data_IF_806669891649
#
_entry.id   IF_806669891649
#
_cell.length_a   1.000
_cell.length_b   1.000
_cell.length_c   1.000
_cell.angle_alpha   90.00
_cell.angle_beta   90.00
_cell.angle_gamma   90.00
#
_symmetry.space_group_name_H-M   'P 1'
#
loop_
_entity.id
_entity.type
_entity.pdbx_description
1 polymer ?
#
# COMPACT_ATOMS: atom_id res chain seq x y z
N UNK A 1 24.94 10.99 -39.97
CA UNK A 1 24.06 11.03 -39.51
C UNK A 1 23.49 9.44 -38.39
N UNK A 2 23.22 9.28 -37.47
CA UNK A 2 22.91 7.88 -36.77
C UNK A 2 22.73 7.61 -35.62
N UNK A 3 21.78 8.54 -34.84
CA UNK A 3 21.15 7.66 -33.41
C UNK A 3 22.02 8.42 -32.14
N UNK A 4 21.76 9.39 -31.41
CA UNK A 4 21.92 9.58 -30.05
C UNK A 4 20.69 9.61 -29.30
N UNK A 5 20.82 8.58 -28.26
CA UNK A 5 19.70 8.34 -27.10
C UNK A 5 18.81 6.81 -27.16
N UNK A 6 19.53 5.75 -27.01
CA UNK A 6 19.16 4.47 -26.42
C UNK A 6 19.24 5.41 -24.92
N UNK A 7 18.44 5.98 -23.87
CA UNK A 7 17.39 5.65 -22.88
C UNK A 7 17.76 4.35 -22.53
N UNK A 8 18.15 3.93 -21.51
CA UNK A 8 18.23 2.75 -21.06
C UNK A 8 16.89 3.01 -20.21
N UNK A 9 15.53 2.75 -20.57
CA UNK A 9 14.17 2.94 -19.54
C UNK A 9 14.08 1.29 -19.26
N UNK A 10 13.90 1.71 -17.47
CA UNK A 10 13.88 0.47 -16.50
C UNK A 10 12.71 0.01 -17.01
N UNK A 11 12.08 -1.64 -17.64
CA UNK A 11 11.33 -2.36 -17.70
C UNK A 11 11.16 -3.24 -16.83
N UNK A 12 9.53 -3.48 -16.34
CA UNK A 12 9.06 -4.37 -15.22
C UNK A 12 8.34 -5.78 -15.88
N UNK A 13 8.39 -6.56 -16.24
CA UNK A 13 7.57 -7.28 -16.97
C UNK A 13 6.36 -7.84 -16.04
N UNK A 14 5.24 -7.78 -16.23
CA UNK A 14 4.05 -8.26 -15.56
C UNK A 14 4.06 -9.76 -14.95
N UNK A 15 4.64 -10.72 -16.26
CA UNK A 15 4.70 -12.04 -15.81
C UNK A 15 5.54 -12.17 -14.31
N UNK A 16 6.46 -11.85 -14.37
CA UNK A 16 7.43 -11.84 -13.56
C UNK A 16 7.02 -10.85 -12.15
N UNK A 17 6.31 -10.11 -11.99
CA UNK A 17 5.42 -9.80 -10.91
C UNK A 17 3.92 -10.46 -10.31
N UNK A 18 3.43 -11.23 -11.50
CA UNK A 18 2.79 -12.43 -11.30
C UNK A 18 3.00 -13.40 -10.47
N UNK A 19 4.50 -13.88 -10.89
CA UNK A 19 4.92 -15.36 -10.23
C UNK A 19 5.89 -14.44 -8.88
N UNK A 20 5.79 -13.60 -8.33
CA UNK A 20 6.37 -12.95 -6.95
C UNK A 20 5.66 -12.92 -6.42
N UNK A 21 3.84 -12.64 -6.82
CA UNK A 21 2.41 -12.29 -6.37
C UNK A 21 2.15 -13.93 -5.77
N UNK A 22 2.91 -14.76 -6.53
CA UNK A 22 1.97 -16.38 -6.20
C UNK A 22 3.10 -16.94 -4.96
N UNK A 23 4.30 -16.29 -4.98
CA UNK A 23 5.26 -16.94 -3.92
C UNK A 23 4.72 -15.88 -2.78
N UNK A 24 4.66 -14.59 -2.86
CA UNK A 24 4.25 -13.63 -1.91
C UNK A 24 2.60 -14.54 -1.02
N UNK A 25 1.82 -15.74 -1.68
CA UNK A 25 0.84 -16.44 -0.39
C UNK A 25 1.81 -17.44 0.42
N UNK A 26 2.72 -17.51 0.20
CA UNK A 26 3.36 -18.56 1.28
C UNK A 26 4.87 -18.23 2.01
N UNK A 27 5.33 -17.17 1.53
CA UNK A 27 6.13 -16.43 1.90
C UNK A 27 6.47 -14.78 2.30
N UNK A 28 4.67 -14.15 2.69
CA UNK A 28 4.65 -12.95 2.98
C UNK A 28 5.50 -13.14 4.67
N UNK A 29 5.93 -11.78 4.48
CA UNK A 29 6.13 -11.01 6.32
C UNK A 29 4.75 -10.60 6.78
N UNK A 30 4.10 -10.39 6.23
CA UNK A 30 2.73 -9.69 6.78
C UNK A 30 1.60 -10.09 5.70
N UNK A 31 0.41 -10.64 5.93
CA UNK A 31 -0.55 -10.56 5.44
C UNK A 31 -2.13 -10.10 5.75
N UNK A 32 -3.43 -9.04 5.37
CA UNK A 32 -4.27 -8.79 6.16
C UNK A 32 -4.79 -8.06 5.11
N UNK A 33 -6.11 -7.51 6.02
CA UNK A 33 -7.17 -6.52 5.30
C UNK A 33 -6.81 -5.07 5.45
N UNK A 34 -6.89 -4.45 4.40
CA UNK A 34 -6.99 -2.75 4.96
C UNK A 34 -7.51 -2.54 3.81
N UNK A 35 -8.36 -0.99 4.73
CA UNK A 35 -8.95 -0.21 3.24
C UNK A 35 -7.87 0.76 2.87
N UNK A 36 -8.29 0.80 1.74
CA UNK A 36 -7.59 1.59 0.71
C UNK A 36 -7.71 2.92 0.33
N UNK A 37 -7.67 3.81 0.26
CA UNK A 37 -8.47 5.24 -0.43
C UNK A 37 -7.93 5.31 -1.82
N UNK A 38 -8.94 5.32 -2.67
CA UNK A 38 -9.01 5.42 -4.10
C UNK A 38 -7.86 6.86 -4.55
N UNK A 39 -7.60 6.96 -5.81
CA UNK A 39 -6.45 8.06 -6.29
C UNK A 39 -7.10 9.42 -6.53
N UNK A 40 -8.98 9.54 -6.57
CA UNK A 40 -9.78 10.35 -6.49
C UNK A 40 -9.61 10.55 -5.09
N UNK A 41 -9.06 10.26 -4.46
CA UNK A 41 -9.43 10.20 -2.84
C UNK A 41 -10.93 10.45 -2.67
N UNK A 42 -12.16 9.69 -3.34
CA UNK A 42 -13.70 9.62 -3.25
C UNK A 42 -14.01 8.57 -2.21
N UNK A 43 -13.46 7.54 -2.27
CA UNK A 43 -13.81 5.81 -1.77
C UNK A 43 -12.95 5.63 -1.30
N UNK A 44 -13.48 4.71 0.20
CA UNK A 44 -11.96 3.64 0.53
C UNK A 44 -12.73 1.83 0.02
N UNK A 45 -11.97 1.40 -0.25
CA UNK A 45 -12.07 0.21 -0.56
C UNK A 45 -10.92 -1.50 0.18
N UNK A 46 -12.36 -2.02 0.76
CA UNK A 46 -11.53 -3.30 1.45
C UNK A 46 -10.50 -3.69 0.48
N UNK A 47 -8.85 -4.24 0.98
CA UNK A 47 -8.77 -4.77 0.04
C UNK A 47 -7.27 -5.86 0.90
N UNK A 48 -7.49 -7.57 0.02
CA UNK A 48 -6.26 -8.30 0.85
C UNK A 48 -4.81 -7.69 0.73
N UNK A 49 -4.18 -7.22 1.62
CA UNK A 49 -2.84 -7.00 1.20
C UNK A 49 -1.44 -7.88 1.32
N UNK A 50 -0.83 -8.12 1.15
CA UNK A 50 0.10 -9.27 1.25
C UNK A 50 1.66 -8.66 1.20
N UNK A 51 2.42 -8.27 2.34
CA UNK A 51 3.56 -8.08 1.95
C UNK A 51 4.88 -9.34 1.98
N UNK A 52 5.42 -9.07 0.48
CA UNK A 52 6.60 -9.49 0.40
C UNK A 52 7.92 -9.38 -0.51
N UNK A 53 9.17 -8.99 1.08
CA UNK A 53 10.20 -8.56 0.92
C UNK A 53 9.46 -6.96 0.68
N UNK A 54 9.87 -6.14 -0.34
CA UNK A 54 9.66 -4.79 -0.34
C UNK A 54 8.64 -4.60 -1.13
N UNK A 55 7.90 -5.87 -1.41
CA UNK A 55 6.42 -5.70 -2.56
C UNK A 55 5.17 -5.70 -1.78
N UNK A 56 4.94 -4.39 -2.02
CA UNK A 56 3.39 -3.88 -1.26
C UNK A 56 1.88 -4.70 -2.66
N UNK A 57 1.78 -6.43 -2.47
CA UNK A 57 0.45 -6.61 -3.28
C UNK A 57 -0.63 -6.67 -2.62
N UNK A 58 -1.68 -6.25 -3.10
CA UNK A 58 -2.92 -6.02 -3.02
C UNK A 58 -3.90 -6.73 -3.72
N UNK A 59 -5.04 -7.35 -3.44
CA UNK A 59 -5.30 -8.04 -4.05
C UNK A 59 -7.30 -7.81 -3.99
N UNK A 60 -8.35 -7.73 -4.61
CA UNK A 60 -9.84 -8.17 -4.26
C UNK A 60 -10.30 -8.49 -3.39
N UNK A 61 -9.90 -9.63 -2.39
CA UNK A 61 -9.80 -10.16 -1.41
C UNK A 61 -9.15 -11.39 -1.09
N UNK A 62 -8.61 -12.11 -0.33
CA UNK A 62 -7.99 -13.06 0.19
C UNK A 62 -7.93 -14.22 -0.98
N UNK A 63 -9.07 -14.89 -1.74
CA UNK A 63 -8.92 -15.84 -2.47
C UNK A 63 -8.94 -15.68 -3.65
N UNK A 64 -8.29 -14.13 -4.16
CA UNK A 64 -8.10 -13.68 -5.71
C UNK A 64 -6.90 -14.23 -6.20
N UNK A 65 -7.09 -14.49 -7.12
CA UNK A 65 -5.54 -15.25 -7.77
C UNK A 65 -4.74 -14.32 -8.29
N UNK A 66 -4.95 -13.15 -8.96
CA UNK A 66 -4.68 -12.02 -9.29
C UNK A 66 -4.23 -10.96 -8.13
N UNK A 67 -3.08 -10.19 -8.15
CA UNK A 67 -3.03 -9.04 -7.53
C UNK A 67 -4.01 -7.80 -8.18
N UNK A 68 -4.39 -7.19 -7.79
CA UNK A 68 -5.08 -6.07 -8.57
C UNK A 68 -4.06 -4.90 -8.54
N UNK A 69 -3.11 -4.82 -7.80
CA UNK A 69 -2.07 -4.25 -7.80
C UNK A 69 -1.02 -4.34 -6.93
N UNK A 70 0.76 -3.42 -7.15
CA UNK A 70 1.80 -3.74 -6.95
C UNK A 70 1.92 -2.24 -5.95
N UNK A 71 2.47 -2.07 -4.69
CA UNK A 71 3.34 -0.85 -4.49
C UNK A 71 4.60 -1.73 -4.30
N UNK A 72 5.77 -0.95 -4.78
CA UNK A 72 7.22 -0.87 -4.33
C UNK A 72 7.67 -0.01 -3.22
N UNK A 73 8.18 -0.62 -2.30
CA UNK A 73 8.28 0.46 -0.84
C UNK A 73 9.74 0.59 -0.92
N UNK A 74 10.32 0.16 -1.79
CA UNK A 74 11.99 0.76 -1.71
C UNK A 74 11.56 2.58 -1.99
N UNK A 75 12.71 2.55 -0.73
CA UNK A 75 12.83 4.49 -0.26
C UNK A 75 11.31 5.25 -0.39
N UNK A 76 10.18 4.45 0.10
CA UNK A 76 9.09 4.99 0.95
C UNK A 76 9.28 5.88 2.12
N UNK A 77 8.25 6.62 2.44
CA UNK A 77 8.00 7.10 3.46
C UNK A 77 6.63 6.22 4.16
N UNK A 78 7.16 6.13 5.35
CA UNK A 78 5.19 5.17 6.18
C UNK A 78 5.12 5.95 7.47
N UNK A 79 4.18 6.87 7.39
CA UNK A 79 3.53 7.79 8.59
C UNK A 79 2.26 7.14 8.51
N UNK A 80 2.27 7.47 10.11
CA UNK A 80 0.67 7.44 10.72
C UNK A 80 -0.24 9.04 10.61
N UNK A 81 -1.24 8.68 9.80
CA UNK A 81 -2.44 9.80 9.94
C UNK A 81 -2.99 10.05 11.28
N UNK A 82 -2.36 11.11 11.96
CA UNK A 82 -3.19 11.23 13.13
C UNK A 82 -4.49 12.40 13.04
N UNK A 83 -5.69 12.03 12.95
CA UNK A 83 -6.91 12.95 13.05
C UNK A 83 -6.96 13.79 14.20
N UNK A 84 -6.58 15.03 14.10
CA UNK A 84 -7.43 16.14 15.15
C UNK A 84 -9.00 15.88 15.04
N UNK A 85 -9.26 15.96 16.39
CA UNK A 85 -10.31 14.98 16.78
C UNK A 85 -11.65 16.45 16.24
N UNK A 86 -10.80 17.68 16.31
CA UNK A 86 -11.73 19.16 16.20
C UNK A 86 -13.13 19.20 15.31
N UNK A 87 -13.12 18.50 14.79
CA UNK A 87 -14.63 18.46 13.94
C UNK A 87 -15.44 17.87 13.76
N UNK A 88 -15.31 16.57 14.78
CA UNK A 88 -16.48 15.65 14.36
C UNK A 88 -17.38 15.29 15.37
N UNK A 89 -18.98 15.53 15.70
CA UNK A 89 -19.72 15.68 16.80
C UNK A 89 -20.11 14.09 16.80
N UNK A 90 -19.68 13.25 15.80
CA UNK A 90 -20.58 11.93 16.32
C UNK A 90 -19.37 10.62 16.70
N UNK A 91 -19.57 10.21 17.51
CA UNK A 91 -18.50 9.10 18.05
C UNK A 91 -18.25 7.75 17.07
N UNK A 92 -19.26 7.51 16.48
CA UNK A 92 -19.25 6.56 15.07
C UNK A 92 -18.39 7.07 14.20
N UNK A 93 -18.01 8.54 13.55
CA UNK A 93 -17.32 8.94 12.64
C UNK A 93 -16.02 9.23 13.24
N UNK A 94 -15.30 9.31 14.39
CA UNK A 94 -14.21 9.36 14.98
C UNK A 94 -13.85 7.70 15.07
N UNK A 95 -14.77 7.12 15.11
CA UNK A 95 -13.99 5.57 15.13
C UNK A 95 -13.32 5.24 13.90
N UNK A 96 -14.58 5.42 12.88
CA UNK A 96 -14.22 5.12 11.63
C UNK A 96 -12.90 5.67 10.67
N UNK A 97 -12.24 7.05 11.58
CA UNK A 97 -11.73 8.22 10.81
C UNK A 97 -9.86 7.44 11.96
N UNK A 98 -9.85 6.39 12.67
CA UNK A 98 -8.85 6.20 13.52
C UNK A 98 -8.28 5.02 12.67
N UNK A 99 -6.78 4.88 12.96
CA UNK A 99 -5.91 3.73 12.44
C UNK A 99 -5.79 4.15 11.13
N UNK A 100 -5.25 5.31 10.80
CA UNK A 100 -4.85 5.52 9.51
C UNK A 100 -3.44 5.77 9.46
N UNK A 101 -2.68 5.23 7.90
CA UNK A 101 -1.33 5.81 7.66
C UNK A 101 -1.57 5.56 6.36
N UNK A 102 -0.47 6.75 6.02
CA UNK A 102 0.45 6.74 4.82
C UNK A 102 1.44 5.86 4.20
N UNK A 103 1.75 5.28 2.66
CA UNK A 103 2.33 5.27 1.89
C UNK A 103 2.99 6.56 1.10
N UNK A 104 3.94 7.15 0.86
CA UNK A 104 4.28 8.70 0.29
C UNK A 104 5.86 8.07 -0.23
N UNK A 105 6.43 9.06 -1.11
CA UNK A 105 7.80 8.83 -1.70
C UNK A 105 8.46 10.43 -1.96
N UNK A 106 9.86 10.15 -1.91
CA UNK A 106 10.55 11.34 -1.66
C UNK A 106 10.49 12.32 -3.38
N UNK A 107 9.61 11.54 -4.63
CA UNK A 107 9.64 12.70 -5.25
C UNK A 107 8.39 13.25 -5.00
N UNK A 108 8.17 14.29 -5.55
CA UNK A 108 6.65 15.27 -6.19
C UNK A 108 5.92 14.47 -7.31
N UNK A 109 4.89 14.75 -7.30
CA UNK A 109 3.48 13.91 -8.10
C UNK A 109 3.90 12.84 -8.12
N UNK A 110 4.54 11.95 -7.64
CA UNK A 110 4.37 10.36 -7.19
C UNK A 110 2.85 10.49 -6.15
N UNK A 111 2.26 9.39 -6.95
CA UNK A 111 0.55 9.37 -6.37
C UNK A 111 1.16 8.44 -4.80
N UNK A 112 0.48 9.10 -3.69
CA UNK A 112 0.74 8.89 -2.60
C UNK A 112 -0.66 7.90 -2.51
N UNK A 113 -0.50 6.96 -0.94
CA UNK A 113 -1.72 5.62 -0.64
C UNK A 113 -1.84 5.97 0.93
N UNK A 114 -3.03 6.14 1.05
CA UNK A 114 -4.06 6.26 2.24
C UNK A 114 -4.31 4.85 2.68
N UNK A 115 -4.43 4.15 3.56
CA UNK A 115 -4.66 2.86 4.42
C UNK A 115 -5.48 4.00 5.37
N UNK A 116 -6.66 2.81 6.19
CA UNK A 116 -7.24 2.54 7.05
C UNK A 116 -7.28 1.02 7.53
N UNK A 117 -6.58 1.01 8.83
CA UNK A 117 -6.84 -0.61 9.78
C UNK A 117 -7.64 -0.66 10.12
N UNK A 118 -8.22 -1.71 10.71
CA UNK A 118 -9.15 -2.37 11.25
C UNK A 118 -9.15 -1.94 13.21
N UNK A 119 -8.19 -2.09 13.43
CA UNK A 119 -7.42 -1.01 14.97
C UNK A 119 -6.45 -0.51 15.18
N UNK A 120 -5.93 -0.12 16.01
CA UNK A 120 -4.09 0.40 16.56
C UNK A 120 -3.31 -0.55 16.23
N UNK A 121 -3.39 -1.63 16.96
CA UNK A 121 -2.76 -2.57 16.80
C UNK A 121 -2.37 -3.19 15.48
N UNK A 122 -3.00 -3.68 14.62
CA UNK A 122 -3.21 -3.76 13.02
C UNK A 122 -2.37 -2.30 12.41
N UNK A 123 -2.89 -1.63 12.53
CA UNK A 123 -2.42 -0.09 11.92
C UNK A 123 -0.74 -0.34 12.21
N UNK A 124 -0.82 0.10 13.78
CA UNK A 124 1.07 -0.31 14.09
C UNK A 124 1.72 -1.91 13.28
N UNK A 125 1.00 -2.79 13.54
CA UNK A 125 1.71 -3.95 12.61
C UNK A 125 2.50 -3.62 11.02
N UNK A 126 1.01 -2.83 10.79
CA UNK A 126 1.32 -2.53 9.12
C UNK A 126 2.48 -1.41 9.06
N UNK A 127 2.76 -0.46 9.67
CA UNK A 127 3.43 0.52 9.75
C UNK A 127 4.86 -0.04 9.79
N UNK A 128 5.10 -1.02 11.22
CA UNK A 128 6.51 -1.55 11.09
C UNK A 128 7.08 -2.86 10.42
N UNK A 129 5.88 -3.30 9.87
CA UNK A 129 6.46 -3.94 8.94
C UNK A 129 6.93 -3.44 7.25
N UNK A 130 5.83 -2.38 6.97
CA UNK A 130 6.55 -1.59 5.82
C UNK A 130 7.64 -0.66 6.15
N UNK A 131 8.08 -0.03 7.30
CA UNK A 131 9.58 0.50 8.00
C UNK A 131 10.29 -0.62 7.87
N UNK A 132 9.97 -2.12 8.48
CA UNK A 132 11.18 -3.02 8.25
C UNK A 132 11.51 -3.02 6.49
N UNK A 133 10.77 -3.13 5.70
CA UNK A 133 10.69 -3.71 4.93
C UNK A 133 11.12 -2.89 3.30
N UNK A 134 11.39 -1.98 3.57
CA UNK A 134 11.94 -0.64 2.84
C UNK A 134 13.20 -0.12 2.51
#
# INVERSE_FOLDING_TARGET
MLSLNMQRQIRVNENQLIVLSERARFDHSQAGYLHKRSADNSKWRLKWFVLYQNLLFYYDSKNSLRPAGLLLLEGCYCERLITTVVASKSMKVRQRQQFRFEITYRRENVRQYEFRALNEMNCNNWIEAIRYAR
#
